data_IF_521189394767
#
_entry.id   IF_521189394767
#
_cell.length_a   1.000
_cell.length_b   1.000
_cell.length_c   1.000
_cell.angle_alpha   90.00
_cell.angle_beta   90.00
_cell.angle_gamma   90.00
#
_symmetry.space_group_name_H-M   'P 1'
#
loop_
_entity.id
_entity.type
_entity.pdbx_description
1 polymer ?
#
# COMPACT_ATOMS: atom_id res chain seq x y z
N UNK A 1 -4.88 -3.63 -6.42
CA UNK A 1 -5.62 -2.30 -6.26
C UNK A 1 -6.81 -2.02 -5.98
N UNK A 2 -7.96 -2.56 -5.98
CA UNK A 2 -9.00 -2.71 -5.89
C UNK A 2 -9.61 -2.05 -4.49
N UNK A 3 -8.51 -2.51 -3.55
CA UNK A 3 -9.22 -2.16 -1.97
C UNK A 3 -8.27 -0.68 -1.52
N UNK A 4 -6.94 -0.53 -2.22
CA UNK A 4 -6.17 0.88 -2.05
C UNK A 4 -6.90 1.95 -3.11
N UNK A 5 -7.46 1.70 -3.81
CA UNK A 5 -8.51 2.50 -4.68
C UNK A 5 -9.36 3.14 -3.91
N UNK A 6 -10.37 2.00 -2.67
CA UNK A 6 -11.65 2.43 -2.35
C UNK A 6 -11.52 3.37 -0.84
N UNK A 7 -9.78 2.92 -0.68
CA UNK A 7 -8.99 3.23 0.64
C UNK A 7 -8.83 4.64 0.84
N UNK A 8 -7.79 5.10 -0.59
CA UNK A 8 -7.14 6.42 -0.59
C UNK A 8 -7.70 7.01 -1.80
N UNK A 9 -8.67 6.73 -2.91
CA UNK A 9 -9.52 6.82 -3.55
C UNK A 9 -7.96 6.63 -4.94
N UNK A 10 -7.72 7.35 -6.10
CA UNK A 10 -7.36 7.32 -7.13
C UNK A 10 -5.65 7.43 -6.85
N UNK A 11 -5.31 6.29 -6.17
CA UNK A 11 -3.75 5.82 -5.79
C UNK A 11 -2.89 6.11 -7.03
N UNK A 12 -1.77 6.92 -7.09
CA UNK A 12 -0.80 7.68 -7.75
C UNK A 12 -0.23 6.21 -8.30
N UNK A 13 0.30 6.33 -10.01
CA UNK A 13 1.27 5.28 -10.42
C UNK A 13 1.99 5.09 -9.80
N UNK A 14 3.15 5.61 -9.05
CA UNK A 14 4.08 5.72 -8.50
C UNK A 14 3.59 4.48 -7.39
N UNK A 15 3.19 4.64 -6.36
CA UNK A 15 2.77 3.97 -5.57
C UNK A 15 2.34 2.69 -5.81
N UNK A 16 1.38 2.78 -6.89
CA UNK A 16 1.43 1.31 -7.85
C UNK A 16 2.23 0.84 -7.99
N UNK A 17 3.40 1.09 -8.75
CA UNK A 17 4.29 0.43 -9.44
C UNK A 17 5.33 -0.28 -7.61
N UNK A 18 5.62 0.38 -6.32
CA UNK A 18 6.19 0.40 -5.18
C UNK A 18 5.15 -0.92 -4.85
N UNK A 19 4.09 -1.34 -4.61
CA UNK A 19 3.35 -2.02 -4.30
C UNK A 19 3.57 -3.30 -5.66
N UNK A 20 3.59 -3.31 -6.46
CA UNK A 20 3.67 -4.48 -7.38
C UNK A 20 5.16 -4.93 -7.59
N UNK A 21 6.25 -4.02 -6.93
CA UNK A 21 7.55 -4.48 -6.81
C UNK A 21 7.70 -5.39 -5.60
N UNK A 22 6.70 -5.16 -4.55
CA UNK A 22 6.85 -6.14 -3.57
C UNK A 22 6.60 -7.81 -3.38
N UNK A 23 7.87 -8.31 -2.59
CA UNK A 23 7.42 -9.86 -2.81
C UNK A 23 6.08 -10.69 -2.34
N UNK A 24 5.41 -11.55 -2.86
CA UNK A 24 4.26 -12.21 -2.14
C UNK A 24 3.70 -11.79 -0.48
N UNK A 25 5.07 -12.17 0.34
CA UNK A 25 4.81 -12.04 1.61
C UNK A 25 4.50 -10.84 2.25
N UNK A 26 5.15 -9.65 1.20
CA UNK A 26 5.28 -8.11 2.43
C UNK A 26 3.61 -7.50 1.62
N UNK A 27 3.03 -8.12 0.15
CA UNK A 27 1.67 -7.46 0.17
C UNK A 27 0.35 -8.45 0.69
N UNK A 28 1.07 -9.73 1.43
CA UNK A 28 -0.05 -10.27 2.71
C UNK A 28 0.33 -9.14 3.35
N UNK A 29 1.17 -9.14 4.56
CA UNK A 29 1.32 -7.76 5.55
C UNK A 29 0.87 -6.89 5.09
N UNK A 30 1.24 -6.03 3.94
CA UNK A 30 0.41 -4.64 3.74
C UNK A 30 -0.82 -4.83 3.38
N UNK A 31 -2.07 -5.86 3.28
CA UNK A 31 -3.19 -6.58 3.47
C UNK A 31 -3.95 -6.12 5.04
N UNK A 32 -2.82 -7.05 5.91
CA UNK A 32 -3.49 -6.46 7.36
C UNK A 32 -3.05 -5.05 7.62
N UNK A 33 -2.00 -4.51 7.37
CA UNK A 33 -1.74 -3.16 7.83
C UNK A 33 -2.17 -2.36 7.29
N UNK A 34 -2.37 -2.40 5.77
CA UNK A 34 -3.77 -1.33 5.51
C UNK A 34 -5.16 -1.23 5.93
N UNK A 35 -5.81 -2.33 7.02
CA UNK A 35 -6.46 -2.24 7.81
C UNK A 35 -6.31 -1.46 8.91
N UNK A 36 -5.04 -1.34 9.28
CA UNK A 36 -4.70 -0.19 10.59
C UNK A 36 -4.67 1.54 9.76
N UNK A 37 -3.77 1.20 8.70
CA UNK A 37 -3.95 2.70 7.58
C UNK A 37 -5.05 3.54 8.04
N UNK A 38 -4.65 4.85 8.73
CA UNK A 38 -5.78 6.16 8.84
C UNK A 38 -5.80 7.28 7.71
N UNK A 39 -4.69 7.38 6.53
CA UNK A 39 -4.14 8.31 5.67
C UNK A 39 -3.27 7.40 4.61
N UNK A 40 -3.00 7.97 3.54
CA UNK A 40 -2.19 7.61 2.55
C UNK A 40 -0.56 7.88 3.10
N UNK A 41 -0.45 8.23 4.18
CA UNK A 41 1.09 8.92 4.51
C UNK A 41 1.15 7.67 5.22
N UNK A 42 0.39 6.54 5.96
CA UNK A 42 0.54 5.48 6.84
C UNK A 42 0.88 4.56 5.91
N UNK A 43 0.28 4.14 4.52
CA UNK A 43 1.08 3.68 3.51
C UNK A 43 2.25 4.08 2.72
N UNK A 44 2.55 5.22 2.68
CA UNK A 44 3.45 5.37 1.87
C UNK A 44 4.83 5.17 3.02
N UNK A 45 4.60 5.30 4.29
CA UNK A 45 5.63 4.91 5.57
C UNK A 45 5.82 3.21 5.48
N UNK A 46 5.05 2.84 5.40
CA UNK A 46 4.58 1.66 5.43
C UNK A 46 5.95 0.78 4.17
N UNK A 47 5.54 1.58 2.99
CA UNK A 47 5.87 1.27 1.86
C UNK A 47 7.62 1.54 2.17
N UNK A 48 7.90 3.14 2.24
CA UNK A 48 9.26 3.25 2.85
C UNK A 48 10.01 2.64 3.67
N UNK A 49 9.37 1.52 4.62
CA UNK A 49 10.20 0.76 5.61
C UNK A 49 10.12 -0.68 4.98
N UNK A 50 9.35 -1.39 4.30
CA UNK A 50 9.19 -2.70 3.75
C UNK A 50 9.19 -2.80 2.33
N UNK A 51 9.08 -1.49 1.54
CA UNK A 51 9.45 -2.01 0.10
C UNK A 51 10.71 -1.53 -0.74
#
# INVERSE_FOLDING_TARGET
>A
MRLLNRRFGEVTQSLTEQISQLPVEQVEDLGEALLDFTSETDLRQWLEQYG
#
